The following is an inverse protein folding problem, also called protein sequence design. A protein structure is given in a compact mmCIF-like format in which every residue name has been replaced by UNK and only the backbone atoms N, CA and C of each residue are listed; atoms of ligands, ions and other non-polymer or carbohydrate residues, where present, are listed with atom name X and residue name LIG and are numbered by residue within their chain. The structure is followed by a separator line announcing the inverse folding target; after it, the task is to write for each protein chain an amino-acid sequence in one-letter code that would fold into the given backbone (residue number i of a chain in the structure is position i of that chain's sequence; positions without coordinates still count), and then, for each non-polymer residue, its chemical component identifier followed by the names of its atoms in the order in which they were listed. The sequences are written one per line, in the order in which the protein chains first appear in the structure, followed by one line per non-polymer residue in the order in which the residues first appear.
data_IF_460578056847
#
_entry.id   IF_460578056847
#
_cell.length_a   1.000
_cell.length_b   1.000
_cell.length_c   1.000
_cell.angle_alpha   90.00
_cell.angle_beta   90.00
_cell.angle_gamma   90.00
#
_symmetry.space_group_name_H-M   'P 1'
#
loop_
_entity.id
_entity.type
_entity.pdbx_description
1 polymer ?
#
# COMPACT_ATOMS: atom_id res chain seq x y z
N UNK A 1 -12.09 40.74 4.33
CA UNK A 1 -12.85 39.67 3.50
C UNK A 1 -12.52 38.24 3.23
N UNK A 2 -11.13 39.11 2.78
CA UNK A 2 -9.97 37.75 2.21
C UNK A 2 -9.55 36.86 3.39
N UNK A 3 -9.75 36.73 4.42
CA UNK A 3 -8.64 36.67 6.10
C UNK A 3 -9.45 34.52 5.78
N UNK A 4 -10.87 34.86 6.23
CA UNK A 4 -12.18 34.09 6.33
C UNK A 4 -12.04 33.21 5.10
N UNK A 5 -12.06 33.28 4.03
CA UNK A 5 -11.21 32.40 2.54
C UNK A 5 -10.18 31.66 2.51
N UNK A 6 -8.91 32.80 3.04
CA UNK A 6 -7.92 31.66 2.90
C UNK A 6 -7.72 30.59 4.02
N UNK A 7 -8.45 30.66 5.19
CA UNK A 7 -8.22 30.08 6.34
C UNK A 7 -8.91 28.66 5.67
N UNK A 8 -10.70 29.20 5.14
CA UNK A 8 -11.49 27.71 5.17
C UNK A 8 -10.68 26.73 3.86
N UNK A 9 -9.71 27.46 3.26
CA UNK A 9 -8.97 26.65 1.72
C UNK A 9 -8.12 25.72 2.29
N UNK A 10 -7.24 26.36 3.60
CA UNK A 10 -6.03 25.57 4.95
C UNK A 10 -6.69 24.26 5.19
N UNK A 11 -8.27 24.96 5.66
CA UNK A 11 -8.76 23.98 6.51
C UNK A 11 -9.08 23.05 5.56
N UNK A 12 -9.35 22.93 4.55
CA UNK A 12 -9.96 21.74 3.27
C UNK A 12 -8.61 21.15 2.84
N UNK A 13 -7.75 22.04 2.80
CA UNK A 13 -6.45 21.28 1.84
C UNK A 13 -5.63 20.24 3.32
N UNK A 14 -5.76 20.47 4.41
CA UNK A 14 -5.75 19.92 5.25
C UNK A 14 -6.38 18.38 5.46
N UNK A 15 -7.62 18.94 5.58
CA UNK A 15 -8.98 17.55 5.45
C UNK A 15 -8.63 16.61 4.37
N UNK A 16 -8.50 17.39 3.15
CA UNK A 16 -7.95 16.12 2.07
C UNK A 16 -6.82 15.61 2.06
N UNK A 17 -5.47 16.29 2.51
CA UNK A 17 -4.59 15.08 3.06
C UNK A 17 -4.74 14.18 3.98
N UNK A 18 -5.46 14.55 5.20
CA UNK A 18 -5.41 13.49 5.65
C UNK A 18 -6.50 12.52 5.39
N UNK A 19 -7.94 12.76 4.54
CA UNK A 19 -8.14 11.74 3.78
C UNK A 19 -7.32 10.58 2.99
N UNK A 20 -6.74 11.37 2.18
CA UNK A 20 -6.06 10.82 1.28
C UNK A 20 -4.43 9.93 2.26
N UNK A 21 -4.34 10.55 3.25
CA UNK A 21 -3.21 9.19 4.28
C UNK A 21 -4.00 8.34 4.58
N UNK A 22 -4.96 8.51 5.33
CA UNK A 22 -5.93 7.06 5.42
C UNK A 22 -6.46 6.79 4.56
N UNK A 23 -6.43 6.78 3.06
CA UNK A 23 -6.66 5.94 1.90
C UNK A 23 -5.36 4.87 1.84
N UNK A 24 -4.17 6.02 1.72
CA UNK A 24 -2.97 5.33 1.70
C UNK A 24 -2.27 3.99 2.67
N UNK A 25 -2.62 4.14 4.17
CA UNK A 25 -2.65 3.40 5.38
C UNK A 25 -3.43 2.14 4.65
N UNK A 26 -4.81 2.15 4.36
CA UNK A 26 -5.91 1.03 3.56
C UNK A 26 -5.00 0.66 3.10
N UNK A 27 -4.39 0.92 1.52
CA UNK A 27 -3.94 -0.13 0.83
C UNK A 27 -2.73 -0.57 0.93
N UNK A 28 -1.95 0.16 2.26
CA UNK A 28 -0.65 -0.22 2.31
C UNK A 28 -1.24 -1.56 3.35
N UNK A 29 -1.96 -1.37 4.26
CA UNK A 29 -2.89 -2.47 5.21
C UNK A 29 -3.20 -3.75 4.42
N UNK A 30 -4.03 -3.24 3.22
CA UNK A 30 -4.80 -3.89 2.13
C UNK A 30 -3.43 -5.48 1.84
N UNK A 31 -1.93 -4.22 1.07
CA UNK A 31 -1.17 -5.21 0.37
C UNK A 31 -0.59 -5.89 1.51
N UNK A 32 -0.24 -5.51 2.83
CA UNK A 32 0.53 -6.66 3.85
C UNK A 32 -0.59 -7.78 4.19
N UNK A 33 -2.04 -7.39 4.29
CA UNK A 33 -2.95 -8.30 3.92
C UNK A 33 -3.36 -9.57 2.90
N UNK A 34 -2.87 -8.98 1.81
CA UNK A 34 -2.49 -9.67 0.55
C UNK A 34 -1.52 -10.77 0.53
N UNK A 35 -0.30 -10.10 1.10
CA UNK A 35 1.26 -10.72 1.34
C UNK A 35 1.08 -12.06 2.28
N UNK A 36 0.66 -11.25 3.13
CA UNK A 36 0.35 -12.26 4.60
C UNK A 36 -0.86 -13.29 3.79
N UNK A 37 -1.72 -13.44 3.34
CA UNK A 37 -2.93 -14.45 3.06
C UNK A 37 -2.19 -15.08 2.19
N UNK A 38 -1.34 -14.77 1.00
CA UNK A 38 -0.82 -15.34 0.45
C UNK A 38 0.43 -16.44 0.70
N UNK A 39 0.94 -16.12 1.71
CA UNK A 39 2.14 -16.96 2.39
C UNK A 39 1.41 -18.04 3.49
N UNK A 40 0.39 -17.62 4.07
CA UNK A 40 -0.79 -18.80 4.40
C UNK A 40 -1.31 -19.77 3.39
N UNK A 41 -1.95 -19.23 2.71
CA UNK A 41 -2.58 -20.19 1.32
C UNK A 41 -1.42 -21.06 0.68
N UNK A 42 -0.42 -20.27 0.43
CA UNK A 42 0.68 -20.78 -0.54
C UNK A 42 1.20 -22.68 0.12
N UNK A 43 1.46 -22.85 0.71
CA UNK A 43 1.16 -24.31 1.32
C UNK A 43 0.04 -24.84 1.39
N UNK A 44 -1.11 -25.02 1.72
CA UNK A 44 -1.97 -25.58 1.04
C UNK A 44 -2.48 -26.00 -0.05
N UNK A 45 -2.11 -25.09 -1.23
CA UNK A 45 -2.76 -24.62 -2.34
C UNK A 45 -1.59 -25.59 -2.83
N UNK A 46 -0.13 -25.86 -2.29
CA UNK A 46 1.05 -25.77 -3.06
C UNK A 46 1.79 -25.16 -4.16
N UNK A 47 1.27 -23.58 -3.60
CA UNK A 47 2.42 -22.69 -4.31
C UNK A 47 3.64 -22.02 -4.30
N UNK A 48 4.49 -22.29 -4.59
CA UNK A 48 5.82 -21.72 -4.66
C UNK A 48 5.64 -20.12 -3.17
N UNK A 49 6.89 -21.07 -2.46
CA UNK A 49 7.02 -19.80 -0.98
C UNK A 49 7.48 -18.72 -1.83
N UNK A 50 7.47 -17.34 -1.16
CA UNK A 50 7.27 -15.88 -1.44
C UNK A 50 8.54 -15.90 -1.91
N UNK A 51 9.99 -16.49 -1.41
CA UNK A 51 11.10 -16.69 -1.51
C UNK A 51 11.32 -16.97 -3.04
N UNK A 52 10.94 -17.59 -3.53
CA UNK A 52 10.78 -18.33 -4.96
C UNK A 52 10.31 -17.67 -6.08
N UNK A 53 9.19 -16.85 -5.49
CA UNK A 53 8.34 -15.73 -6.74
C UNK A 53 9.60 -14.40 -6.51
N UNK A 54 10.09 -14.44 -5.93
CA UNK A 54 11.04 -13.50 -6.00
C UNK A 54 12.27 -13.61 -6.80
N UNK A 55 12.33 -15.01 -6.35
CA UNK A 55 13.73 -15.51 -7.74
C UNK A 55 13.17 -15.33 -8.65
N UNK A 56 11.82 -15.79 -8.90
CA UNK A 56 11.62 -16.31 -10.44
C UNK A 56 11.41 -14.74 -11.26
N UNK A 57 10.66 -13.66 -10.28
CA UNK A 57 10.36 -12.03 -10.51
C UNK A 57 11.63 -11.51 -10.58
N UNK A 58 12.92 -11.87 -10.08
CA UNK A 58 13.72 -11.08 -10.03
C UNK A 58 14.44 -10.39 -11.26
N UNK A 59 15.35 -9.75 -11.39
CA UNK A 59 16.27 -9.52 -12.80
C UNK A 59 17.65 -10.56 -12.79
N UNK A 60 17.33 -11.47 -13.92
CA UNK A 60 18.12 -12.28 -14.33
C UNK A 60 19.87 -11.64 -14.32
N UNK A 61 20.93 -11.81 -13.37
CA UNK A 61 21.79 -11.10 -13.22
C UNK A 61 22.82 -12.23 -13.54
N UNK A 62 23.40 -11.98 -14.67
CA UNK A 62 24.31 -12.78 -14.77
C UNK A 62 25.51 -12.53 -13.86
N UNK A 63 25.66 -13.51 -13.15
CA UNK A 63 26.77 -13.24 -12.19
C UNK A 63 28.42 -13.28 -12.98
#
# INVERSE_FOLDING_TARGET
MTTVLGVLVLILGAYLLYKIAGVLLKVVLFLIALVVAYWLLAPVMGWPPIEEVFYVLGPDLPV
#
